data_IF_774470588341
#
_entry.id   IF_774470588341
#
_cell.length_a   1.000
_cell.length_b   1.000
_cell.length_c   1.000
_cell.angle_alpha   90.00
_cell.angle_beta   90.00
_cell.angle_gamma   90.00
#
_symmetry.space_group_name_H-M   'P 1'
#
loop_
_entity.id
_entity.type
_entity.pdbx_description
1 polymer ?
#
# COMPACT_ATOMS: atom_id res chain seq x y z
N UNK A 1 17.92 39.78 -13.72
CA UNK A 1 17.29 40.08 -12.15
C UNK A 1 16.15 38.91 -11.62
N UNK A 2 16.53 38.14 -10.64
CA UNK A 2 15.75 37.84 -9.70
C UNK A 2 15.36 36.49 -10.27
N UNK A 3 15.64 35.38 -10.60
CA UNK A 3 15.44 33.88 -10.26
C UNK A 3 15.61 33.54 -8.73
N UNK A 4 14.20 33.67 -7.95
CA UNK A 4 14.10 33.31 -6.72
C UNK A 4 14.25 31.68 -6.50
N UNK A 5 15.09 31.06 -6.01
CA UNK A 5 15.90 29.99 -5.41
C UNK A 5 14.95 29.79 -4.37
N UNK A 6 13.48 29.33 -4.29
CA UNK A 6 12.88 28.96 -3.04
C UNK A 6 13.12 27.45 -2.82
N UNK A 7 14.31 27.56 -1.39
CA UNK A 7 14.04 26.16 -0.75
C UNK A 7 13.51 25.29 -0.69
N UNK A 8 14.09 23.77 -1.52
CA UNK A 8 13.24 22.75 -0.75
C UNK A 8 13.73 22.39 0.43
N UNK A 9 12.23 22.64 1.69
CA UNK A 9 11.99 21.63 2.85
C UNK A 9 11.53 20.52 2.02
N UNK A 10 12.06 19.57 2.98
CA UNK A 10 12.47 18.26 2.92
C UNK A 10 11.26 17.64 3.45
N UNK A 11 10.10 17.19 2.77
CA UNK A 11 8.95 16.85 3.21
C UNK A 11 8.90 15.73 3.19
N UNK A 12 8.93 15.00 4.64
CA UNK A 12 8.81 13.69 5.06
C UNK A 12 7.56 13.05 4.22
N UNK A 13 6.82 13.12 3.65
CA UNK A 13 5.81 12.50 2.83
C UNK A 13 6.01 13.00 1.58
N UNK A 14 5.05 11.83 0.66
CA UNK A 14 4.61 12.33 -0.93
C UNK A 14 3.86 13.94 -1.16
N UNK A 15 4.38 15.00 -1.76
CA UNK A 15 3.85 16.08 -1.90
C UNK A 15 3.78 16.15 -3.20
N UNK A 16 2.50 16.49 -3.70
CA UNK A 16 2.59 16.75 -5.52
C UNK A 16 3.34 18.18 -5.55
N UNK A 17 4.00 18.29 -6.39
CA UNK A 17 4.50 19.57 -6.67
C UNK A 17 3.32 20.02 -7.83
N UNK A 18 3.44 21.72 -7.87
CA UNK A 18 2.26 22.09 -8.78
C UNK A 18 3.27 22.11 -10.31
N UNK A 19 2.15 21.15 -10.79
CA UNK A 19 2.54 21.29 -12.46
C UNK A 19 1.64 22.32 -13.17
N UNK A 20 2.05 22.91 -14.02
CA UNK A 20 1.27 24.09 -14.64
C UNK A 20 1.75 22.95 -16.49
N UNK A 21 0.35 23.03 -16.69
CA UNK A 21 0.45 22.52 -18.23
C UNK A 21 0.09 23.65 -19.05
N UNK A 22 0.92 23.84 -19.98
CA UNK A 22 0.56 24.66 -21.41
C UNK A 22 -0.77 24.08 -22.23
N UNK A 23 -1.78 24.94 -22.34
CA UNK A 23 -2.54 24.49 -23.16
C UNK A 23 -2.95 25.25 -24.04
N UNK A 24 -3.27 24.56 -25.47
CA UNK A 24 -3.61 25.91 -26.02
C UNK A 24 -5.35 26.51 -26.31
N UNK A 25 -5.02 27.71 -26.47
CA UNK A 25 -6.20 27.91 -26.70
C UNK A 25 -7.14 27.54 -27.59
N UNK A 26 -6.90 26.96 -28.38
CA UNK A 26 -8.07 25.95 -29.38
C UNK A 26 -8.12 24.81 -28.81
N UNK A 27 -7.48 24.02 -27.84
CA UNK A 27 -7.94 23.13 -27.17
C UNK A 27 -9.14 23.47 -26.02
N UNK A 28 -8.74 24.60 -25.34
CA UNK A 28 -10.01 25.51 -24.46
C UNK A 28 -11.44 25.73 -25.32
N UNK A 29 -11.51 26.08 -26.36
CA UNK A 29 -12.79 26.12 -27.08
C UNK A 29 -13.18 25.23 -27.73
N UNK A 30 -12.66 24.13 -27.83
CA UNK A 30 -12.64 22.70 -28.46
C UNK A 30 -13.64 21.54 -27.59
N UNK A 31 -12.61 21.57 -26.61
CA UNK A 31 -12.82 20.73 -25.05
C UNK A 31 -13.61 21.01 -24.25
N UNK A 32 -13.22 22.21 -23.57
CA UNK A 32 -13.97 22.67 -22.34
C UNK A 32 -15.26 23.23 -22.71
N UNK A 33 -16.18 22.56 -22.50
CA UNK A 33 -17.53 23.08 -22.18
C UNK A 33 -17.87 23.94 -20.98
N UNK A 34 -18.89 24.48 -20.72
CA UNK A 34 -19.78 24.86 -19.86
C UNK A 34 -20.14 24.14 -18.83
N UNK A 35 -20.33 24.40 -17.31
CA UNK A 35 -20.47 23.55 -16.27
C UNK A 35 -21.91 22.74 -16.99
N UNK A 36 -22.40 21.70 -16.30
CA UNK A 36 -23.96 21.28 -16.52
C UNK A 36 -24.77 22.27 -15.51
N UNK A 37 -26.29 22.60 -16.15
CA UNK A 37 -26.92 23.43 -15.46
C UNK A 37 -26.90 22.90 -13.76
N UNK A 38 -27.14 21.45 -13.58
CA UNK A 38 -27.65 21.39 -12.03
C UNK A 38 -26.64 21.39 -11.46
N UNK A 39 -24.94 21.40 -11.41
CA UNK A 39 -23.85 21.89 -11.12
C UNK A 39 -23.61 23.14 -10.84
N UNK A 40 -24.63 23.96 -11.72
CA UNK A 40 -24.15 25.65 -12.13
C UNK A 40 -25.14 26.08 -10.78
N UNK A 41 -26.43 25.55 -10.72
CA UNK A 41 -27.23 25.66 -9.99
C UNK A 41 -27.01 25.28 -8.20
N UNK A 42 -26.05 23.97 -7.92
CA UNK A 42 -25.14 23.81 -6.60
C UNK A 42 -24.39 24.88 -6.39
N UNK A 43 -23.85 25.54 -7.15
CA UNK A 43 -22.53 26.61 -7.22
C UNK A 43 -23.22 27.90 -6.55
N UNK A 44 -24.19 28.31 -7.56
CA UNK A 44 -25.19 29.21 -6.76
C UNK A 44 -25.71 28.95 -5.68
N UNK A 45 -25.75 28.06 -4.94
CA UNK A 45 -26.23 27.60 -4.29
C UNK A 45 -25.67 27.65 -2.90
N UNK A 46 -23.67 27.33 -3.05
CA UNK A 46 -22.87 27.39 -2.03
C UNK A 46 -22.89 29.02 -2.18
N UNK A 47 -22.51 29.64 -3.42
CA UNK A 47 -22.36 31.36 -3.15
C UNK A 47 -23.26 32.19 -2.63
N UNK A 48 -24.60 32.15 -2.88
CA UNK A 48 -25.96 32.67 -1.87
C UNK A 48 -25.65 31.94 -0.25
N UNK A 49 -25.70 31.04 0.08
CA UNK A 49 -25.13 30.26 0.88
C UNK A 49 -24.51 31.61 2.29
N UNK A 50 -23.05 31.23 1.05
CA UNK A 50 -22.02 32.21 1.89
C UNK A 50 -22.20 33.60 2.10
N UNK A 51 -23.14 34.02 0.88
CA UNK A 51 -23.59 35.49 1.21
C UNK A 51 -24.65 35.65 2.59
N UNK A 52 -25.70 34.44 2.30
CA UNK A 52 -26.37 34.47 3.46
C UNK A 52 -25.76 33.97 4.80
N UNK A 53 -25.00 33.23 4.65
CA UNK A 53 -24.62 32.53 5.98
C UNK A 53 -23.39 33.41 7.28
N UNK A 54 -22.72 34.74 5.82
CA UNK A 54 -22.15 35.44 6.37
C UNK A 54 -22.47 36.98 7.46
N UNK A 55 -24.11 37.11 6.48
CA UNK A 55 -24.62 38.03 6.97
C UNK A 55 -25.69 37.77 8.50
N UNK A 56 -25.75 35.96 8.44
CA UNK A 56 -26.43 35.07 9.69
C UNK A 56 -25.43 35.47 10.95
N UNK A 57 -24.22 34.95 10.46
CA UNK A 57 -23.08 34.66 11.30
C UNK A 57 -22.13 36.00 11.92
N UNK A 58 -22.88 36.83 11.51
CA UNK A 58 -22.89 37.96 12.76
C UNK A 58 -23.51 37.30 14.07
N UNK A 59 -22.38 36.58 15.00
CA UNK A 59 -22.24 36.71 16.29
C UNK A 59 -24.12 36.88 16.76
N UNK A 60 -24.63 35.84 17.20
CA UNK A 60 -25.59 35.36 18.03
C UNK A 60 -25.48 37.04 18.86
N UNK A 61 -26.51 37.29 18.88
CA UNK A 61 -26.60 39.03 19.90
C UNK A 61 -26.44 38.73 20.99
N UNK A 62 -25.45 39.01 22.32
CA UNK A 62 -25.56 38.38 23.41
C UNK A 62 -26.66 39.27 24.38
N UNK A 63 -27.57 38.13 24.68
CA UNK A 63 -28.84 38.24 25.14
C UNK A 63 -28.31 39.62 26.02
N UNK A 64 -28.66 40.40 26.32
CA UNK A 64 -28.85 41.01 27.82
C UNK A 64 -28.57 42.66 27.03
N UNK A 65 -27.47 43.22 26.02
CA UNK A 65 -26.99 44.93 26.17
C UNK A 65 -28.06 45.61 25.05
N UNK A 66 -28.99 45.99 26.17
CA UNK A 66 -29.98 47.46 25.54
C UNK A 66 -28.84 48.54 24.60
N UNK A 67 -29.03 48.82 23.70
CA UNK A 67 -28.88 49.78 22.76
C UNK A 67 -28.77 51.28 23.48
N UNK A 68 -27.41 51.81 23.68
CA UNK A 68 -27.06 52.89 23.47
C UNK A 68 -26.17 53.02 22.24
N UNK A 69 -26.68 54.21 21.90
CA UNK A 69 -25.91 54.53 20.47
C UNK A 69 -24.62 55.14 20.58
N UNK A 70 -23.91 54.94 19.37
CA UNK A 70 -22.38 55.44 18.82
C UNK A 70 -21.49 54.52 19.73
N UNK A 71 -21.39 53.60 19.89
CA UNK A 71 -20.46 52.95 19.55
C UNK A 71 -19.20 53.09 18.45
N UNK A 72 -18.61 53.55 18.88
CA UNK A 72 -17.21 53.92 17.17
C UNK A 72 -17.05 52.36 17.08
N UNK A 73 -16.81 52.20 15.36
CA UNK A 73 -16.94 51.50 14.88
C UNK A 73 -15.99 50.98 14.58
N UNK A 74 -15.10 49.73 15.61
CA UNK A 74 -13.78 49.36 15.68
C UNK A 74 -13.40 49.01 14.17
N UNK A 75 -11.89 49.30 13.88
CA UNK A 75 -11.28 48.65 12.79
C UNK A 75 -11.54 47.90 12.32
N UNK A 76 -11.71 46.48 13.38
CA UNK A 76 -11.82 45.08 12.93
C UNK A 76 -13.38 45.37 11.98
N UNK A 77 -14.29 46.07 12.29
CA UNK A 77 -15.57 46.28 12.10
C UNK A 77 -15.76 46.61 10.67
N UNK A 78 -14.91 47.87 10.79
CA UNK A 78 -14.60 48.44 8.96
C UNK A 78 -14.38 47.05 8.12
N UNK A 79 -13.14 46.78 8.49
CA UNK A 79 -12.72 46.00 7.64
C UNK A 79 -13.16 44.43 7.88
N UNK A 80 -13.94 43.82 8.28
CA UNK A 80 -15.29 42.98 7.85
C UNK A 80 -16.24 43.73 7.27
N UNK A 81 -16.75 44.49 7.17
CA UNK A 81 -17.90 45.27 6.14
C UNK A 81 -16.90 45.29 4.85
N UNK A 82 -15.72 45.94 4.76
CA UNK A 82 -14.72 45.67 3.61
C UNK A 82 -14.71 44.31 2.79
N UNK A 83 -14.22 43.47 3.86
CA UNK A 83 -14.07 42.13 3.42
C UNK A 83 -15.42 41.68 2.83
N UNK A 84 -17.05 41.83 3.44
CA UNK A 84 -18.04 41.88 3.15
C UNK A 84 -17.94 41.95 1.97
N UNK A 85 -18.29 42.82 1.16
CA UNK A 85 -18.35 43.80 0.34
C UNK A 85 -17.77 43.45 -0.84
N UNK A 86 -16.11 42.92 -0.42
CA UNK A 86 -15.26 42.56 -1.28
C UNK A 86 -15.92 41.03 -1.91
N UNK A 87 -16.24 40.38 -1.09
CA UNK A 87 -16.96 38.88 -1.51
C UNK A 87 -18.31 38.96 -1.83
N UNK A 88 -18.90 40.01 -1.83
CA UNK A 88 -20.35 40.15 -2.19
C UNK A 88 -20.20 40.62 -3.83
N UNK A 89 -19.17 41.67 -4.23
CA UNK A 89 -18.80 41.97 -5.63
C UNK A 89 -18.02 40.47 -5.96
N UNK A 90 -17.23 39.74 -5.91
CA UNK A 90 -16.62 38.84 -6.10
C UNK A 90 -17.98 37.44 -7.00
N UNK A 91 -18.29 37.17 -5.78
CA UNK A 91 -19.75 36.23 -5.80
C UNK A 91 -20.50 36.88 -6.77
N UNK A 92 -20.83 37.96 -7.07
CA UNK A 92 -22.03 39.06 -8.13
C UNK A 92 -21.15 38.69 -9.34
N UNK A 93 -19.95 38.77 -9.95
CA UNK A 93 -18.90 38.45 -11.08
C UNK A 93 -18.94 37.37 -11.31
N UNK A 94 -18.86 36.05 -10.09
CA UNK A 94 -18.74 34.72 -10.33
C UNK A 94 -20.01 34.44 -10.93
N UNK A 95 -21.05 34.64 -10.14
CA UNK A 95 -22.42 34.01 -10.81
C UNK A 95 -22.89 34.58 -12.30
N UNK A 96 -22.72 35.58 -12.39
CA UNK A 96 -22.53 36.24 -14.28
C UNK A 96 -21.66 35.39 -14.96
N UNK A 97 -20.30 34.86 -14.41
CA UNK A 97 -19.27 34.41 -15.67
C UNK A 97 -19.66 32.66 -15.35
N UNK A 98 -20.40 32.09 -14.35
CA UNK A 98 -20.51 30.75 -14.35
C UNK A 98 -20.90 30.38 -15.43
N UNK A 99 -22.08 30.59 -16.20
CA UNK A 99 -23.12 29.91 -17.82
C UNK A 99 -21.82 30.02 -18.56
N UNK A 100 -20.77 30.83 -18.60
CA UNK A 100 -19.99 31.29 -19.75
C UNK A 100 -18.74 30.73 -19.24
N UNK A 101 -17.75 30.55 -18.60
CA UNK A 101 -17.28 30.02 -17.78
C UNK A 101 -16.67 28.48 -18.33
N UNK A 102 -15.42 28.46 -19.46
CA UNK A 102 -15.38 27.12 -20.22
C UNK A 102 -14.16 26.28 -18.48
N UNK A 103 -14.97 24.72 -18.25
CA UNK A 103 -14.12 23.82 -17.52
C UNK A 103 -13.44 23.15 -18.08
N UNK A 104 -12.54 23.19 -17.59
CA UNK A 104 -11.65 21.74 -17.94
C UNK A 104 -12.53 20.54 -17.76
N UNK A 105 -12.65 19.75 -19.34
CA UNK A 105 -13.34 18.24 -18.62
C UNK A 105 -11.64 17.92 -18.35
N UNK A 106 -12.03 17.18 -16.97
CA UNK A 106 -10.87 16.18 -16.24
C UNK A 106 -11.15 14.66 -17.12
N UNK A 107 -11.69 14.75 -17.52
CA UNK A 107 -12.46 13.23 -17.71
C UNK A 107 -11.38 12.61 -18.90
N UNK A 108 -10.83 11.43 -18.52
CA UNK A 108 -10.50 10.59 -19.34
C UNK A 108 -11.90 9.76 -19.93
N UNK A 109 -11.80 9.66 -21.54
CA UNK A 109 -12.90 9.12 -22.29
C UNK A 109 -13.94 8.52 -21.85
N UNK A 110 -14.29 8.22 -20.63
CA UNK A 110 -15.07 7.16 -19.70
C UNK A 110 -15.95 8.26 -18.82
N UNK A 111 -15.76 9.70 -18.83
CA UNK A 111 -16.50 10.37 -17.30
C UNK A 111 -17.59 10.81 -18.36
N UNK A 112 -18.73 10.26 -18.19
CA UNK A 112 -19.71 10.87 -18.45
C UNK A 112 -20.42 12.58 -17.78
N UNK A 113 -21.43 13.12 -17.95
CA UNK A 113 -21.19 14.59 -17.61
C UNK A 113 -22.08 14.48 -16.14
N UNK A 114 -22.55 13.17 -15.69
CA UNK A 114 -23.12 12.61 -13.91
C UNK A 114 -21.90 12.74 -13.46
N UNK A 115 -20.49 12.95 -13.56
CA UNK A 115 -19.11 12.40 -12.44
C UNK A 115 -18.83 13.78 -12.42
N UNK A 116 -19.23 15.00 -13.50
CA UNK A 116 -18.64 16.44 -12.76
C UNK A 116 -20.03 17.19 -12.25
N UNK A 117 -21.04 16.46 -11.96
CA UNK A 117 -21.77 16.69 -11.16
C UNK A 117 -21.85 16.58 -9.62
N UNK A 118 -21.47 15.11 -9.78
CA UNK A 118 -21.26 14.18 -8.67
C UNK A 118 -19.85 15.30 -7.48
N UNK A 119 -18.73 15.55 -8.45
CA UNK A 119 -18.11 16.32 -7.24
C UNK A 119 -18.47 17.91 -6.93
N UNK A 120 -19.63 18.33 -7.67
CA UNK A 120 -20.07 19.58 -6.86
C UNK A 120 -21.37 19.32 -5.75
N UNK A 121 -22.13 18.20 -5.71
CA UNK A 121 -22.78 17.68 -4.77
C UNK A 121 -21.98 17.28 -3.09
N UNK A 122 -22.82 18.17 -1.98
CA UNK A 122 -22.42 17.44 -1.05
C UNK A 122 -22.98 16.18 0.06
N UNK A 123 -23.89 15.94 -0.67
CA UNK A 123 -24.06 14.94 -0.12
C UNK A 123 -23.08 13.73 -0.58
N UNK A 124 -23.02 13.29 -1.87
CA UNK A 124 -21.57 12.24 -2.40
C UNK A 124 -19.96 12.87 -1.80
N UNK A 125 -19.79 13.98 -1.53
CA UNK A 125 -19.03 14.05 -0.78
C UNK A 125 -18.86 14.13 0.68
N UNK A 126 -19.84 14.37 1.37
CA UNK A 126 -20.38 13.50 2.26
C UNK A 126 -20.10 11.71 2.83
N UNK A 127 -20.77 11.26 1.83
CA UNK A 127 -20.97 9.83 1.51
C UNK A 127 -19.58 9.60 0.91
N UNK A 128 -18.65 9.75 0.64
CA UNK A 128 -17.10 9.86 0.13
C UNK A 128 -16.24 9.87 1.66
N UNK A 129 -16.59 11.32 2.32
CA UNK A 129 -15.75 11.17 3.13
C UNK A 129 -15.79 10.26 4.27
N UNK A 130 -17.26 9.73 4.68
CA UNK A 130 -17.89 8.46 5.71
C UNK A 130 -17.24 7.50 5.05
N UNK A 131 -17.28 6.88 3.80
CA UNK A 131 -16.45 5.72 3.36
C UNK A 131 -15.07 5.55 3.76
N UNK A 132 -14.61 6.71 3.20
CA UNK A 132 -12.77 7.15 3.58
C UNK A 132 -12.45 7.14 4.72
N UNK A 133 -13.20 7.49 5.95
CA UNK A 133 -13.47 7.90 6.98
C UNK A 133 -13.57 6.11 7.78
N UNK A 134 -14.56 5.13 7.58
CA UNK A 134 -14.81 4.16 7.64
C UNK A 134 -13.48 2.67 7.03
N UNK A 135 -13.04 3.10 6.05
CA UNK A 135 -11.63 2.16 5.54
C UNK A 135 -10.25 3.17 6.23
N UNK A 136 -10.40 4.13 6.60
CA UNK A 136 -8.95 4.89 7.37
C UNK A 136 -9.21 3.90 8.65
N UNK A 137 -10.72 3.98 9.43
CA UNK A 137 -10.73 3.30 10.60
C UNK A 137 -10.58 1.98 11.09
N UNK A 138 -11.16 0.95 10.04
CA UNK A 138 -10.56 -0.26 9.84
C UNK A 138 -9.23 -0.57 9.74
N UNK A 139 -8.05 0.25 8.95
CA UNK A 139 -7.35 0.21 8.50
C UNK A 139 -6.15 0.27 9.84
N UNK A 140 -6.98 1.42 10.35
CA UNK A 140 -6.28 1.79 11.90
C UNK A 140 -6.51 0.49 12.51
N UNK A 141 -7.60 -0.27 12.52
CA UNK A 141 -7.58 -1.21 13.52
C UNK A 141 -6.98 -2.41 13.29
N UNK A 142 -6.74 -3.13 12.01
CA UNK A 142 -6.05 -3.68 11.98
C UNK A 142 -4.48 -3.78 11.86
N UNK A 143 -4.16 -2.47 11.28
CA UNK A 143 -2.74 -1.96 12.05
C UNK A 143 -2.40 -2.43 13.53
N UNK A 144 -3.43 -2.45 13.88
CA UNK A 144 -3.16 -2.76 15.83
C UNK A 144 -3.17 -3.74 16.12
N UNK A 145 -4.05 -4.78 15.61
CA UNK A 145 -3.90 -6.42 15.60
C UNK A 145 -3.13 -6.81 15.14
N UNK A 146 -2.47 -6.87 13.79
CA UNK A 146 -1.09 -6.96 13.45
C UNK A 146 0.05 -6.16 14.33
N UNK A 147 0.24 -5.15 14.84
CA UNK A 147 1.25 -4.57 15.46
C UNK A 147 1.28 -5.49 17.12
N UNK A 148 -0.21 -5.77 17.45
CA UNK A 148 -0.08 -6.63 18.82
C UNK A 148 0.30 -8.40 18.78
N UNK A 149 0.13 -8.38 17.44
CA UNK A 149 0.39 -9.97 17.27
C UNK A 149 2.33 -9.99 16.44
N UNK A 150 2.74 -9.37 15.83
CA UNK A 150 4.10 -8.85 15.78
C UNK A 150 4.79 -9.00 17.36
N UNK A 151 4.13 -8.12 18.41
CA UNK A 151 4.79 -8.02 19.82
C UNK A 151 4.47 -9.30 20.49
N UNK A 152 3.83 -10.41 20.23
CA UNK A 152 3.35 -11.67 20.80
C UNK A 152 4.24 -12.59 19.83
N UNK A 153 4.90 -12.43 18.79
CA UNK A 153 5.38 -13.50 18.35
C UNK A 153 7.45 -12.74 18.69
N UNK A 154 7.52 -11.53 18.43
CA UNK A 154 8.90 -11.63 19.13
C UNK A 154 8.81 -11.81 20.46
N UNK A 155 8.18 -11.97 21.24
CA UNK A 155 8.31 -12.53 22.53
C UNK A 155 8.09 -14.12 22.34
N UNK A 156 7.63 -14.99 21.72
CA UNK A 156 8.25 -16.45 21.64
C UNK A 156 9.30 -16.15 21.11
N UNK A 157 9.76 -15.90 19.78
CA UNK A 157 10.97 -15.98 19.31
C UNK A 157 12.39 -15.05 20.35
N UNK A 158 11.85 -14.23 21.22
CA UNK A 158 12.71 -14.18 22.29
C UNK A 158 13.27 -15.23 23.61
N UNK A 159 11.89 -16.01 24.10
CA UNK A 159 11.79 -17.03 24.79
C UNK A 159 12.89 -18.26 23.96
N UNK A 160 12.51 -18.63 22.56
CA UNK A 160 12.56 -19.56 21.87
C UNK A 160 14.67 -19.28 21.59
N UNK A 161 14.86 -18.24 21.97
CA UNK A 161 16.50 -17.97 21.40
C UNK A 161 17.01 -17.89 22.84
N UNK A 162 16.25 -17.60 24.27
CA UNK A 162 17.18 -17.79 25.35
C UNK A 162 17.15 -19.91 25.91
N UNK A 163 16.41 -20.31 25.00
CA UNK A 163 16.19 -21.90 25.59
C UNK A 163 17.26 -22.40 24.84
N UNK A 164 17.73 -22.12 22.82
CA UNK A 164 18.49 -22.25 22.06
C UNK A 164 19.79 -22.37 22.93
N UNK A 165 19.65 -20.78 23.31
CA UNK A 165 21.43 -20.14 24.18
C UNK A 165 21.63 -21.29 25.54
N UNK A 166 20.52 -21.57 25.87
CA UNK A 166 20.35 -22.58 27.18
C UNK A 166 21.26 -23.75 26.98
N UNK A 167 20.32 -24.31 25.75
CA UNK A 167 21.03 -25.67 24.65
C UNK A 167 22.11 -25.81 24.56
N UNK A 168 22.67 -24.50 23.98
CA UNK A 168 24.23 -24.25 23.04
C UNK A 168 25.13 -24.45 24.52
N UNK A 169 24.67 -23.89 25.71
CA UNK A 169 25.56 -23.43 26.26
C UNK A 169 25.65 -25.02 27.68
N UNK A 170 24.92 -25.41 27.76
CA UNK A 170 24.74 -26.70 27.96
C UNK A 170 25.42 -28.30 27.21
N UNK A 171 25.39 -27.97 25.62
CA UNK A 171 26.10 -28.77 24.76
C UNK A 171 27.85 -28.40 24.88
N UNK A 172 27.67 -27.34 24.80
CA UNK A 172 29.35 -26.75 25.01
C UNK A 172 29.83 -27.07 26.09
N UNK A 173 29.25 -27.08 26.70
CA UNK A 173 29.86 -27.37 28.55
C UNK A 173 29.68 -29.25 29.01
N UNK A 174 29.16 -29.66 28.30
CA UNK A 174 29.42 -31.56 28.06
C UNK A 174 30.35 -31.76 27.25
N UNK A 175 30.58 -30.63 26.11
CA UNK A 175 31.77 -31.06 25.40
C UNK A 175 33.01 -30.78 25.73
N UNK A 176 32.96 -29.77 26.76
CA UNK A 176 34.25 -28.97 27.23
C UNK A 176 34.52 -30.01 28.39
N UNK A 177 34.05 -30.75 29.15
CA UNK A 177 33.82 -32.11 30.09
C UNK A 177 34.28 -33.00 29.39
N UNK A 178 33.60 -33.37 28.83
CA UNK A 178 34.39 -34.63 27.71
C UNK A 178 35.66 -35.02 27.19
N UNK A 179 35.93 -33.75 26.76
CA UNK A 179 37.27 -33.69 26.08
C UNK A 179 38.37 -33.48 27.45
N UNK A 180 37.74 -32.64 28.71
CA UNK A 180 38.61 -32.81 29.86
C UNK A 180 38.95 -34.30 30.13
N UNK A 181 37.77 -35.15 30.43
CA UNK A 181 37.76 -36.33 30.59
C UNK A 181 38.79 -37.52 29.44
N UNK A 182 38.70 -37.31 27.97
CA UNK A 182 39.43 -37.40 26.90
C UNK A 182 40.59 -37.22 27.25
N UNK A 183 41.35 -36.18 27.53
CA UNK A 183 42.71 -35.65 27.98
C UNK A 183 43.39 -36.22 29.38
N UNK A 184 42.47 -36.92 30.17
CA UNK A 184 42.81 -37.26 31.74
C UNK A 184 43.02 -39.24 30.53
N UNK A 185 42.79 -39.47 29.94
CA UNK A 185 42.41 -40.75 29.59
C UNK A 185 44.42 -41.06 29.22
N UNK A 186 44.00 -42.63 29.13
CA UNK A 186 45.52 -43.53 28.98
C UNK A 186 45.23 -43.93 27.38
N UNK A 187 46.21 -43.39 26.57
CA UNK A 187 45.59 -43.44 24.77
C UNK A 187 45.00 -45.13 24.33
N UNK A 188 45.44 -46.32 25.19
CA UNK A 188 44.91 -47.51 24.66
C UNK A 188 42.99 -47.28 25.39
N UNK A 189 42.87 -46.76 26.38
CA UNK A 189 41.28 -46.31 26.59
C UNK A 189 40.56 -45.70 25.43
N UNK A 190 41.46 -44.61 25.09
CA UNK A 190 40.72 -43.45 24.24
C UNK A 190 40.46 -44.92 22.62
N UNK A 191 41.20 -45.68 22.39
CA UNK A 191 41.20 -46.21 21.09
C UNK A 191 39.95 -47.22 20.96
N UNK A 192 39.57 -47.88 22.22
CA UNK A 192 38.83 -48.34 23.13
C UNK A 192 36.85 -47.73 22.82
N UNK A 193 37.56 -47.00 23.62
CA UNK A 193 36.19 -45.86 23.30
C UNK A 193 35.22 -45.50 21.86
N UNK A 194 36.80 -45.32 21.20
CA UNK A 194 36.22 -44.81 19.38
C UNK A 194 36.02 -46.55 18.95
N UNK A 195 36.38 -47.37 19.08
CA UNK A 195 36.03 -48.69 18.84
C UNK A 195 34.61 -49.68 19.16
N UNK A 196 33.92 -49.03 20.65
CA UNK A 196 32.75 -49.21 21.09
C UNK A 196 31.75 -48.21 20.56
N UNK A 197 31.69 -47.13 19.62
CA UNK A 197 30.93 -46.06 19.65
C UNK A 197 30.20 -46.47 18.29
N UNK A 198 30.80 -47.28 16.95
CA UNK A 198 30.70 -48.09 15.81
C UNK A 198 29.80 -49.44 16.02
N UNK A 199 29.62 -50.10 17.62
CA UNK A 199 28.69 -51.54 17.64
C UNK A 199 27.52 -51.63 18.40
N UNK A 200 27.00 -50.12 18.16
CA UNK A 200 25.45 -49.96 18.50
C UNK A 200 24.34 -49.50 17.70
N UNK A 201 24.43 -50.81 16.70
CA UNK A 201 22.78 -50.52 15.57
C UNK A 201 22.97 -52.14 15.38
N UNK A 202 22.41 -53.17 16.16
CA UNK A 202 21.36 -53.98 15.89
C UNK A 202 21.30 -54.68 17.23
N UNK A 203 19.77 -54.55 17.95
CA UNK A 203 18.33 -55.33 18.02
C UNK A 203 17.83 -54.63 19.05
N UNK A 204 17.25 -54.58 18.75
CA UNK A 204 15.21 -54.87 18.95
C UNK A 204 14.20 -53.92 17.66
N UNK A 205 14.13 -54.52 17.09
CA UNK A 205 13.07 -54.31 15.72
C UNK A 205 11.76 -54.89 15.51
N UNK A 206 10.96 -55.40 16.82
CA UNK A 206 9.79 -56.10 16.47
C UNK A 206 9.12 -55.72 17.38
N UNK A 207 8.32 -54.51 17.07
CA UNK A 207 7.24 -53.30 17.16
C UNK A 207 7.12 -52.62 16.20
N UNK A 208 6.33 -52.16 15.17
CA UNK A 208 5.69 -51.65 14.17
C UNK A 208 6.00 -50.06 14.71
N UNK A 209 6.40 -48.85 14.28
CA UNK A 209 6.38 -47.74 14.25
C UNK A 209 5.31 -47.45 13.63
N UNK A 210 4.57 -45.69 14.00
CA UNK A 210 3.78 -45.32 13.06
C UNK A 210 4.95 -44.66 12.34
N UNK A 211 5.18 -44.96 10.92
CA UNK A 211 5.64 -43.68 9.93
C UNK A 211 5.11 -42.19 10.34
N UNK A 212 6.28 -41.60 10.68
CA UNK A 212 6.47 -40.24 10.71
C UNK A 212 6.51 -39.89 9.53
N UNK A 213 5.30 -39.18 8.51
CA UNK A 213 5.82 -38.86 7.25
C UNK A 213 6.83 -38.05 7.25
N UNK A 214 8.11 -37.86 6.29
CA UNK A 214 9.37 -36.95 6.65
C UNK A 214 9.21 -35.69 6.17
N UNK A 215 9.53 -34.62 6.01
CA UNK A 215 9.60 -33.37 6.16
C UNK A 215 9.26 -33.06 4.71
N UNK A 216 9.85 -34.10 4.26
CA UNK A 216 10.01 -34.17 2.18
C UNK A 216 7.75 -34.93 1.60
N UNK A 217 7.82 -35.76 2.49
CA UNK A 217 5.99 -36.55 1.78
C UNK A 217 5.34 -35.49 2.56
N UNK A 218 5.66 -34.58 3.68
CA UNK A 218 4.56 -33.85 4.09
C UNK A 218 4.27 -32.50 3.46
N UNK A 219 5.78 -32.21 2.60
CA UNK A 219 5.97 -31.01 1.05
C UNK A 219 4.48 -31.31 -0.17
N UNK A 220 5.39 -32.36 -0.14
CA UNK A 220 4.39 -32.97 -1.24
C UNK A 220 3.17 -33.50 -1.10
N UNK A 221 2.85 -33.76 -0.17
CA UNK A 221 1.64 -33.47 0.22
C UNK A 221 0.68 -32.04 0.12
N UNK A 222 0.92 -31.11 0.55
CA UNK A 222 0.93 -29.39 0.90
C UNK A 222 0.90 -29.37 -0.61
N UNK A 223 2.56 -29.86 -1.53
CA UNK A 223 2.38 -29.37 -2.74
C UNK A 223 0.80 -29.68 -3.85
N UNK A 224 0.65 -30.95 -3.79
CA UNK A 224 -0.41 -31.79 -4.08
C UNK A 224 -1.68 -31.06 -3.51
N UNK A 225 -1.98 -30.61 -2.54
CA UNK A 225 -3.38 -29.89 -2.59
C UNK A 225 -3.46 -28.51 -2.58
N UNK A 226 -2.15 -27.42 -2.84
CA UNK A 226 -2.12 -26.35 -2.88
C UNK A 226 -1.56 -26.22 -4.37
N UNK A 227 -1.82 -27.63 -5.65
CA UNK A 227 -1.55 -27.77 -6.75
C UNK A 227 -0.07 -27.12 -7.63
N UNK A 228 0.86 -27.14 -6.88
CA UNK A 228 2.27 -26.13 -7.18
C UNK A 228 2.75 -27.23 -8.31
N UNK A 229 2.61 -28.35 -8.17
CA UNK A 229 3.40 -29.65 -9.16
C UNK A 229 2.56 -29.59 -10.55
N UNK A 230 2.30 -28.95 -11.67
CA UNK A 230 1.78 -28.77 -12.68
C UNK A 230 3.10 -29.80 -13.58
N UNK A 231 2.38 -31.06 -13.59
CA UNK A 231 3.09 -31.86 -15.27
C UNK A 231 2.38 -30.98 -16.13
N UNK A 232 3.29 -30.68 -17.14
CA UNK A 232 2.59 -30.22 -18.73
C UNK A 232 1.76 -30.94 -19.15
N UNK A 233 0.16 -31.52 -18.49
CA UNK A 233 -0.88 -32.05 -19.12
C UNK A 233 -1.07 -30.27 -20.22
N UNK A 234 -0.53 -30.61 -21.34
CA UNK A 234 -1.19 -29.46 -22.49
C UNK A 234 -2.59 -29.64 -22.70
N UNK A 235 -3.77 -29.76 -22.06
CA UNK A 235 -5.47 -29.36 -21.76
C UNK A 235 -5.07 -27.84 -22.24
N UNK A 236 -4.70 -27.33 -23.44
CA UNK A 236 -5.33 -26.10 -24.09
C UNK A 236 -6.77 -26.07 -23.46
N UNK A 237 -6.63 -25.39 -22.17
CA UNK A 237 -8.64 -24.79 -21.95
C UNK A 237 -8.42 -23.52 -22.69
N UNK A 238 -9.27 -23.74 -23.81
CA UNK A 238 -9.66 -22.37 -24.67
C UNK A 238 -10.64 -22.13 -23.85
N UNK A 239 -10.37 -20.69 -23.15
CA UNK A 239 -11.28 -20.04 -22.33
C UNK A 239 -12.25 -19.30 -23.53
N UNK A 240 -12.68 -19.80 -24.32
CA UNK A 240 -13.99 -19.08 -25.15
C UNK A 240 -15.64 -20.38 -24.79
N UNK A 241 -16.22 -19.76 -23.82
CA UNK A 241 -17.59 -20.36 -23.83
C UNK A 241 -18.14 -19.19 -24.02
N UNK A 242 -19.14 -19.39 -25.48
CA UNK A 242 -19.96 -19.37 -26.00
C UNK A 242 -21.07 -18.79 -24.91
N UNK A 243 -21.14 -17.52 -24.38
CA UNK A 243 -22.17 -16.78 -23.87
C UNK A 243 -23.75 -17.51 -23.74
N UNK A 244 -23.88 -18.92 -23.63
CA UNK A 244 -24.87 -19.53 -23.58
C UNK A 244 -25.17 -20.83 -22.69
N UNK A 245 -23.64 -21.27 -22.32
CA UNK A 245 -23.55 -22.55 -21.52
C UNK A 245 -23.87 -21.88 -20.36
N UNK A 246 -23.74 -21.31 -19.53
CA UNK A 246 -23.74 -21.28 -18.15
C UNK A 246 -23.71 -19.68 -17.40
N UNK A 247 -25.54 -18.67 -17.81
CA UNK A 247 -25.69 -17.70 -17.28
C UNK A 247 -25.65 -17.13 -15.65
N UNK A 248 -25.49 -18.48 -14.68
CA UNK A 248 -24.68 -17.94 -13.51
C UNK A 248 -23.67 -17.76 -12.68
N UNK A 249 -22.16 -17.99 -13.94
CA UNK A 249 -21.19 -18.05 -14.03
C UNK A 249 -20.65 -16.80 -14.45
N UNK A 250 -21.45 -16.38 -15.19
CA UNK A 250 -21.09 -15.01 -16.31
C UNK A 250 -21.13 -13.81 -15.32
N UNK A 251 -21.54 -13.79 -13.91
CA UNK A 251 -21.22 -12.36 -13.00
C UNK A 251 -19.83 -13.17 -11.88
N UNK A 252 -19.07 -14.45 -11.85
CA UNK A 252 -18.23 -14.55 -11.66
C UNK A 252 -17.42 -14.55 -12.25
N UNK A 253 -17.17 -14.76 -13.62
CA UNK A 253 -16.06 -14.52 -14.54
C UNK A 253 -16.01 -13.30 -14.86
N UNK A 254 -17.02 -12.35 -14.57
CA UNK A 254 -16.32 -11.01 -14.59
C UNK A 254 -15.85 -10.13 -13.59
N UNK A 255 -16.49 -11.28 -12.17
CA UNK A 255 -15.60 -10.06 -11.32
C UNK A 255 -14.29 -11.21 -10.81
N UNK A 256 -14.18 -11.96 -11.24
CA UNK A 256 -12.53 -12.38 -11.30
C UNK A 256 -12.07 -11.77 -12.92
N UNK A 257 -12.46 -11.80 -13.79
CA UNK A 257 -11.25 -10.56 -14.89
C UNK A 257 -11.06 -9.16 -14.32
N UNK A 258 -12.44 -8.68 -13.58
CA UNK A 258 -12.08 -7.56 -12.62
C UNK A 258 -11.37 -7.47 -12.09
N UNK A 259 -11.47 -8.32 -11.06
CA UNK A 259 -10.49 -8.48 -9.98
C UNK A 259 -8.75 -9.01 -10.84
N UNK A 260 -8.41 -9.81 -11.61
CA UNK A 260 -7.19 -9.51 -12.35
C UNK A 260 -6.83 -8.28 -12.90
N UNK A 261 -7.77 -7.56 -13.34
CA UNK A 261 -7.28 -6.93 -14.00
C UNK A 261 -6.93 -5.35 -13.18
N UNK A 262 -7.74 -5.53 -11.53
CA UNK A 262 -7.72 -4.77 -10.70
C UNK A 262 -5.94 -4.90 -10.27
N UNK A 263 -5.64 -6.36 -10.04
CA UNK A 263 -4.23 -6.71 -9.59
C UNK A 263 -3.49 -6.34 -10.92
N UNK A 264 -3.39 -6.69 -12.03
CA UNK A 264 -2.76 -6.37 -13.42
C UNK A 264 -2.90 -4.75 -12.91
N UNK A 265 -2.93 -3.95 -12.71
CA UNK A 265 -3.27 -2.13 -12.93
C UNK A 265 -2.53 -1.82 -11.62
N UNK A 266 -2.35 -2.56 -10.24
CA UNK A 266 -1.68 -1.97 -9.07
C UNK A 266 -0.85 -2.74 -9.20
N UNK A 267 0.37 -3.78 -9.96
CA UNK A 267 1.18 -4.09 -10.40
C UNK A 267 1.88 -3.74 -11.65
N UNK A 268 1.13 -2.58 -12.39
CA UNK A 268 1.73 -2.45 -13.58
C UNK A 268 2.56 -0.92 -12.98
N UNK A 269 2.72 0.08 -11.77
CA UNK A 269 3.53 0.43 -11.65
C UNK A 269 5.70 -0.17 -10.90
N UNK A 270 4.96 -1.53 -10.32
CA UNK A 270 5.94 -2.38 -10.00
C UNK A 270 7.18 -2.69 -11.22
N UNK A 271 6.10 -3.50 -12.79
CA UNK A 271 7.12 -3.40 -13.84
C UNK A 271 8.39 -2.96 -14.34
N UNK A 272 8.23 -1.43 -14.37
CA UNK A 272 9.52 -0.97 -15.07
C UNK A 272 10.81 -0.96 -13.61
N UNK A 273 10.22 -1.32 -12.40
CA UNK A 273 10.98 -1.60 -11.36
C UNK A 273 11.83 -2.93 -11.51
N UNK A 274 10.90 -4.27 -11.96
CA UNK A 274 11.21 -5.23 -12.32
C UNK A 274 12.63 -5.28 -13.69
N UNK A 275 11.72 -4.64 -14.55
CA UNK A 275 13.02 -4.45 -15.46
C UNK A 275 14.00 -3.61 -15.01
N UNK A 276 14.25 -3.00 -14.61
CA UNK A 276 15.39 -1.92 -14.24
C UNK A 276 16.02 -3.12 -13.19
N UNK A 277 15.87 -3.81 -12.35
CA UNK A 277 16.10 -4.43 -11.33
C UNK A 277 17.04 -5.80 -12.25
N UNK A 278 16.17 -6.60 -13.56
CA UNK A 278 16.57 -7.03 -14.28
C UNK A 278 18.13 -6.84 -15.06
N UNK A 279 17.76 -5.64 -15.64
CA UNK A 279 18.73 -4.99 -15.98
C UNK A 279 19.95 -4.79 -15.87
N UNK A 280 19.81 -4.30 -14.50
CA UNK A 280 20.96 -4.03 -13.19
C UNK A 280 21.41 -5.26 -13.45
N UNK A 281 21.00 -6.68 -13.06
CA UNK A 281 21.54 -7.70 -12.82
C UNK A 281 22.47 -8.27 -14.01
N UNK A 282 21.33 -8.32 -15.09
CA UNK A 282 22.15 -8.00 -16.46
C UNK A 282 23.61 -7.38 -16.34
N UNK A 283 23.22 -6.23 -15.92
CA UNK A 283 25.12 -5.49 -16.29
C UNK A 283 25.69 -5.96 -15.38
N UNK A 284 25.53 -6.30 -13.83
CA UNK A 284 26.36 -7.01 -13.44
C UNK A 284 26.82 -8.51 -13.64
N UNK A 285 25.88 -8.94 -14.16
CA UNK A 285 26.46 -10.51 -14.71
C UNK A 285 27.33 -10.26 -16.00
N UNK A 286 27.42 -9.45 -16.75
CA UNK A 286 28.24 -8.97 -17.76
C UNK A 286 29.77 -8.38 -17.49
N UNK A 287 29.49 -7.58 -16.11
CA UNK A 287 30.64 -7.27 -15.10
C UNK A 287 31.44 -7.94 -14.75
N UNK A 288 30.59 -8.80 -14.29
CA UNK A 288 31.06 -10.28 -13.38
C UNK A 288 31.78 -11.37 -13.85
N UNK A 289 31.37 -11.50 -15.60
CA UNK A 289 31.99 -12.55 -16.44
C UNK A 289 33.55 -11.51 -16.63
N UNK A 290 33.27 -10.12 -17.05
CA UNK A 290 34.62 -9.30 -17.41
C UNK A 290 35.73 -9.13 -16.98
N UNK A 291 35.45 -9.44 -15.47
CA UNK A 291 36.16 -9.47 -14.58
C UNK A 291 36.56 -10.11 -13.43
N UNK A 292 35.91 -11.33 -13.25
CA UNK A 292 36.34 -12.04 -12.08
C UNK A 292 36.32 -13.59 -13.21
N UNK A 293 36.89 -14.54 -12.44
CA UNK A 293 37.61 -15.80 -12.83
C UNK A 293 36.28 -16.79 -12.06
N UNK A 294 35.92 -17.54 -12.80
CA UNK A 294 34.39 -19.03 -12.66
C UNK A 294 34.61 -18.76 -11.35
N UNK A 295 35.52 -19.04 -10.54
CA UNK A 295 36.08 -20.04 -9.52
C UNK A 295 34.84 -18.61 -8.70
N UNK A 296 35.90 -17.36 -8.77
CA UNK A 296 35.26 -16.07 -8.02
C UNK A 296 33.25 -16.07 -8.19
N UNK A 297 33.13 -16.23 -9.59
CA UNK A 297 31.89 -16.04 -10.04
C UNK A 297 30.80 -16.95 -8.96
N UNK A 298 31.13 -18.34 -9.04
CA UNK A 298 30.20 -19.68 -8.41
C UNK A 298 30.85 -19.04 -7.01
N UNK A 299 31.26 -18.57 -6.25
CA UNK A 299 31.11 -18.22 -4.58
C UNK A 299 30.24 -16.85 -4.62
N UNK A 300 29.87 -15.90 -5.45
CA UNK A 300 29.55 -14.69 -5.65
C UNK A 300 28.09 -15.18 -5.60
N UNK A 301 27.70 -16.60 -6.93
CA UNK A 301 26.20 -16.99 -6.97
C UNK A 301 26.26 -18.18 -5.71
N UNK A 302 26.71 -18.16 -4.75
CA UNK A 302 26.53 -19.84 -3.26
C UNK A 302 26.48 -20.95 -4.48
N UNK A 303 27.06 -20.98 -5.25
CA UNK A 303 26.93 -21.86 -6.17
C UNK A 303 27.99 -23.02 -5.57
N UNK A 304 29.00 -22.30 -4.43
CA UNK A 304 29.92 -23.60 -3.61
C UNK A 304 29.55 -23.55 -2.10
N UNK A 305 28.76 -24.57 -2.11
CA UNK A 305 28.70 -24.89 -0.77
C UNK A 305 29.06 -26.84 -1.08
#
# INVERSE_FOLDING_TARGET
MDQRQESTAEHTFAHLSPRVRHISQSTIRKKWKPLPQSSQDRVRAILLSLKTKRAASGRIPPIGTKRTAKTKRTKNDVMDEDYERAVEEVTNKLLSRLPRMPFPNNATPSSTASVVDEHFSFETTLNRTSSLQSTLTMNQRSNRLLRNQIRREQRALKDDKAELSRLEAALNSSFSLRQKQERGLHPLARLADEGEEEEHEDEDENQRPHKNPTEKDSIDRINDIAGIFAQPQTSTISLDPDQQSHPELAPLLTQLRNHLQSMDNNTASIRPVLHAMSEAQTALDLFAAARFDEQTRRRLHGLDT
#
